data_IF_262653230863
#
_entry.id   IF_262653230863
#
_cell.length_a   1.000
_cell.length_b   1.000
_cell.length_c   1.000
_cell.angle_alpha   90.00
_cell.angle_beta   90.00
_cell.angle_gamma   90.00
#
_symmetry.space_group_name_H-M   'P 1'
#
loop_
_entity.id
_entity.type
_entity.pdbx_description
1 polymer ?
#
# COMPACT_ATOMS: atom_id res chain seq x y z
N UNK A 1 5.54 5.63 -35.13
CA UNK A 1 6.27 5.25 -34.27
C UNK A 1 6.37 5.05 -32.44
N UNK A 2 5.20 5.07 -31.89
CA UNK A 2 4.92 5.75 -30.43
C UNK A 2 6.30 4.76 -29.49
N UNK A 3 6.95 5.75 -28.61
CA UNK A 3 7.76 4.94 -27.76
C UNK A 3 7.08 4.28 -26.51
N UNK A 4 7.72 2.53 -26.86
CA UNK A 4 7.22 2.36 -25.47
C UNK A 4 8.74 1.95 -25.34
N UNK A 5 9.16 2.81 -24.72
CA UNK A 5 10.54 3.15 -23.93
C UNK A 5 10.36 3.74 -22.31
N UNK A 6 10.19 2.05 -22.08
CA UNK A 6 10.52 2.15 -20.06
C UNK A 6 10.58 0.75 -19.52
N UNK A 7 11.54 -0.02 -19.38
CA UNK A 7 11.20 -0.69 -18.51
C UNK A 7 10.73 -0.46 -16.68
N UNK A 8 9.73 0.23 -17.10
CA UNK A 8 8.98 0.37 -15.30
C UNK A 8 9.31 -0.73 -14.95
N UNK A 9 10.20 -0.55 -13.57
CA UNK A 9 9.63 -1.28 -12.29
C UNK A 9 8.91 -1.45 -11.34
N UNK A 10 7.77 -0.32 -11.59
CA UNK A 10 6.61 -0.05 -11.23
C UNK A 10 6.00 -1.77 -10.82
N UNK A 11 5.79 -2.39 -11.96
CA UNK A 11 5.51 -3.52 -11.55
C UNK A 11 5.98 -4.46 -10.47
N UNK A 12 7.14 -4.97 -10.66
CA UNK A 12 8.04 -5.57 -9.50
C UNK A 12 8.20 -4.72 -8.19
N UNK A 13 7.98 -3.46 -8.22
CA UNK A 13 8.01 -2.89 -6.80
C UNK A 13 6.48 -3.41 -6.19
N UNK A 14 5.58 -2.91 -6.76
CA UNK A 14 4.21 -3.54 -6.23
C UNK A 14 4.33 -5.12 -5.78
N UNK A 15 4.77 -5.94 -6.49
CA UNK A 15 4.82 -7.56 -6.34
C UNK A 15 5.16 -7.73 -4.74
N UNK A 16 6.85 -6.71 -4.79
CA UNK A 16 7.56 -7.04 -3.73
C UNK A 16 7.43 -6.02 -2.66
N UNK A 17 6.05 -5.32 -3.06
CA UNK A 17 5.12 -4.45 -1.45
C UNK A 17 6.34 -3.08 -1.77
N UNK A 18 6.91 -2.92 -2.16
CA UNK A 18 7.99 -1.46 -1.88
C UNK A 18 7.16 -0.23 -2.65
N UNK A 19 6.44 -0.39 -3.46
CA UNK A 19 5.14 0.63 -4.07
C UNK A 19 3.87 -0.04 -3.95
N UNK A 20 2.98 0.99 -3.10
CA UNK A 20 1.26 1.35 -3.06
C UNK A 20 0.89 0.83 -4.64
N UNK A 21 -0.41 0.13 -4.95
CA UNK A 21 -1.09 0.33 -5.86
C UNK A 21 -1.91 1.86 -5.86
N UNK A 22 -1.59 2.60 -6.92
CA UNK A 22 -2.32 3.98 -7.24
C UNK A 22 -3.48 3.50 -8.28
N UNK A 23 -4.35 4.44 -7.90
CA UNK A 23 -6.11 4.46 -8.98
C UNK A 23 -5.49 4.26 -10.50
N UNK A 24 -4.27 4.89 -10.67
CA UNK A 24 -4.08 4.93 -12.33
C UNK A 24 -3.30 3.78 -12.22
N UNK A 25 -2.53 2.58 -11.83
CA UNK A 25 -2.10 1.29 -11.70
C UNK A 25 -3.53 0.44 -11.46
N UNK A 26 -4.62 0.88 -10.85
CA UNK A 26 -5.68 -0.48 -10.76
C UNK A 26 -6.26 -0.41 -11.79
N UNK A 27 -6.73 1.18 -13.02
CA UNK A 27 -7.33 0.83 -14.03
C UNK A 27 -7.04 0.06 -15.08
N UNK A 28 -5.27 0.17 -14.98
CA UNK A 28 -4.79 -0.81 -15.97
C UNK A 28 -4.48 -1.88 -15.47
N UNK A 29 -4.67 -2.71 -14.10
CA UNK A 29 -5.12 -3.64 -13.98
C UNK A 29 -6.27 -4.27 -14.49
N UNK A 30 -7.27 -3.47 -13.92
CA UNK A 30 -8.83 -3.64 -14.88
C UNK A 30 -8.72 -4.07 -16.11
N UNK A 31 -7.90 -3.41 -17.08
CA UNK A 31 -7.96 -3.53 -18.48
C UNK A 31 -7.05 -4.73 -18.54
N UNK A 32 -6.11 -5.06 -18.20
CA UNK A 32 -5.61 -6.55 -18.26
C UNK A 32 -6.51 -7.76 -17.86
N UNK A 33 -6.68 -7.55 -16.82
CA UNK A 33 -6.88 -8.30 -15.98
C UNK A 33 -8.74 -8.75 -16.04
N UNK A 34 -9.70 -7.90 -16.47
CA UNK A 34 -10.70 -7.81 -16.69
C UNK A 34 -11.50 -7.96 -15.29
N UNK A 35 -11.10 -7.24 -14.44
CA UNK A 35 -11.17 -7.40 -13.08
C UNK A 35 -11.21 -5.98 -12.70
N UNK A 36 -12.46 -5.40 -11.92
CA UNK A 36 -12.77 -3.65 -11.33
C UNK A 36 -11.46 -3.43 -10.34
N UNK A 37 -11.23 -1.95 -11.13
CA UNK A 37 -10.22 -1.38 -10.32
C UNK A 37 -10.64 -1.02 -9.04
N UNK A 38 -11.81 -1.23 -8.73
CA UNK A 38 -11.84 -0.75 -7.37
C UNK A 38 -11.41 -2.03 -6.26
N UNK A 39 -11.58 -3.07 -7.06
CA UNK A 39 -10.62 -4.64 -6.09
C UNK A 39 -9.39 -4.18 -5.31
N UNK A 40 -8.60 -3.80 -6.59
CA UNK A 40 -7.36 -3.83 -6.37
C UNK A 40 -7.22 -2.75 -5.16
N UNK A 41 -7.71 -1.29 -5.61
CA UNK A 41 -7.48 -0.49 -4.59
C UNK A 41 -8.42 -0.62 -2.69
N UNK A 42 -9.30 -1.50 -3.23
CA UNK A 42 -9.95 -2.24 -1.65
C UNK A 42 -8.35 -3.18 -1.13
N UNK A 43 -7.60 -3.69 -2.05
CA UNK A 43 -6.82 -4.48 -1.48
C UNK A 43 -5.66 -3.40 -0.50
N UNK A 44 -5.70 -2.62 -1.12
CA UNK A 44 -4.38 -1.24 -0.76
C UNK A 44 -4.68 -0.24 0.36
N UNK A 45 -6.31 -0.02 0.47
CA UNK A 45 -6.72 0.16 1.67
C UNK A 45 -7.16 -0.61 2.70
N UNK A 46 -6.87 -1.65 2.36
CA UNK A 46 -7.17 -2.69 3.41
C UNK A 46 -5.44 -2.96 4.31
N UNK A 47 -4.48 -3.08 3.33
CA UNK A 47 -3.15 -3.01 4.09
C UNK A 47 -2.82 -1.71 4.73
N UNK A 48 -3.55 -0.44 3.95
CA UNK A 48 -2.73 1.28 4.41
C UNK A 48 -3.63 0.98 6.11
N UNK A 49 -5.04 0.85 6.37
CA UNK A 49 -5.35 0.58 7.26
C UNK A 49 -4.46 -0.19 8.35
N UNK A 50 -4.20 -1.48 7.99
CA UNK A 50 -3.74 -2.24 8.44
C UNK A 50 -2.53 -2.07 9.25
N UNK A 51 -1.55 -1.13 8.53
CA UNK A 51 -0.60 -0.30 8.88
C UNK A 51 -0.43 0.68 9.52
N UNK A 52 -1.62 1.72 9.50
CA UNK A 52 -1.85 2.66 10.09
C UNK A 52 -2.17 1.92 11.82
N UNK A 53 -3.23 0.85 11.79
CA UNK A 53 -3.67 0.32 12.86
C UNK A 53 -1.80 -0.16 13.96
N UNK A 54 -1.24 -0.63 13.05
CA UNK A 54 -0.16 -1.25 13.88
C UNK A 54 0.88 -0.01 14.05
N UNK A 55 1.06 1.13 13.63
CA UNK A 55 1.79 2.36 13.71
C UNK A 55 0.97 2.79 15.32
N UNK A 56 -0.23 3.20 15.24
CA UNK A 56 -0.85 3.75 16.50
C UNK A 56 -0.90 2.75 17.33
N UNK A 57 -0.77 1.50 17.38
CA UNK A 57 -1.02 0.16 18.69
C UNK A 57 0.65 1.24 19.31
N UNK A 58 1.40 0.74 18.62
CA UNK A 58 3.14 1.33 19.16
C UNK A 58 3.31 2.63 19.51
N UNK A 59 2.70 3.42 18.66
CA UNK A 59 2.55 4.75 19.73
C UNK A 59 2.16 4.51 21.22
N UNK A 60 0.43 4.13 21.01
CA UNK A 60 0.01 3.64 22.27
C UNK A 60 0.90 3.06 23.26
N UNK A 61 1.52 1.93 23.09
CA UNK A 61 2.20 0.76 23.81
C UNK A 61 3.35 1.85 24.46
N UNK A 62 3.94 2.47 23.58
CA UNK A 62 5.58 3.58 23.94
C UNK A 62 4.97 4.30 24.91
N UNK A 63 4.07 5.17 25.15
CA UNK A 63 3.33 6.22 26.11
C UNK A 63 3.37 5.45 27.01
N UNK A 64 2.30 4.36 27.06
CA UNK A 64 1.95 3.79 28.66
C UNK A 64 3.38 3.14 29.41
N UNK A 65 4.37 2.48 28.29
CA UNK A 65 5.44 2.48 29.67
C UNK A 65 6.62 3.70 29.89
N UNK A 66 6.17 4.60 29.35
CA UNK A 66 7.02 6.00 29.90
C UNK A 66 6.09 6.17 31.04
N UNK A 67 4.94 6.38 30.95
CA UNK A 67 4.21 6.83 32.51
C UNK A 67 4.21 5.86 33.47
N UNK A 68 4.72 4.47 33.20
CA UNK A 68 4.83 3.49 34.42
C UNK A 68 6.46 3.76 34.41
N UNK A 69 7.44 4.54 34.45
CA UNK A 69 8.70 4.65 34.73
C UNK A 69 8.59 5.83 35.65
N UNK A 70 7.54 6.76 35.62
CA UNK A 70 7.93 7.62 36.95
C UNK A 70 6.33 7.87 37.51
N UNK A 71 6.18 6.69 38.14
CA UNK A 71 5.32 6.53 39.21
C UNK A 71 6.10 5.34 40.24
#
# INVERSE_FOLDING_TARGET
>A
MLGFKERNNTVNEIVNGRRAISAEVAVKLEFVFKMPAKLWKGLQDDYDIGMARLKVKEEHLTLRVAEKQHA
#
